data_IF_009086345144
#
_entry.id   IF_009086345144
#
_cell.length_a   1.000
_cell.length_b   1.000
_cell.length_c   1.000
_cell.angle_alpha   90.00
_cell.angle_beta   90.00
_cell.angle_gamma   90.00
#
_symmetry.space_group_name_H-M   'P 1'
#
loop_
_entity.id
_entity.type
_entity.pdbx_description
1 polymer ?
#
# COMPACT_ATOMS: atom_id res chain seq x y z
N UNK A 1 -77.45 11.16 22.07
CA UNK A 1 -76.86 10.78 20.50
C UNK A 1 -75.60 11.86 20.11
N UNK A 2 -75.38 12.77 20.12
CA UNK A 2 -74.21 14.09 19.88
C UNK A 2 -72.88 13.58 20.42
N UNK A 3 -73.00 12.81 21.83
CA UNK A 3 -71.70 12.38 22.57
C UNK A 3 -70.55 11.43 22.00
N UNK A 4 -71.50 10.69 21.26
CA UNK A 4 -71.06 9.22 20.36
C UNK A 4 -70.52 9.45 19.23
N UNK A 5 -70.73 9.97 18.20
CA UNK A 5 -70.31 10.69 17.11
C UNK A 5 -69.14 11.62 17.44
N UNK A 6 -68.85 12.59 18.23
CA UNK A 6 -67.53 13.31 18.75
C UNK A 6 -66.46 12.08 18.97
N UNK A 7 -66.61 11.21 19.52
CA UNK A 7 -65.84 10.15 20.21
C UNK A 7 -65.26 9.32 18.88
N UNK A 8 -66.22 9.08 17.78
CA UNK A 8 -65.80 8.03 16.93
C UNK A 8 -64.45 9.01 15.66
N UNK A 9 -65.07 10.27 15.69
CA UNK A 9 -64.40 11.37 14.65
C UNK A 9 -63.05 11.87 15.45
N UNK A 10 -62.92 11.95 16.80
CA UNK A 10 -61.06 11.79 17.63
C UNK A 10 -60.24 10.49 17.03
N UNK A 11 -60.92 9.40 17.37
CA UNK A 11 -60.29 8.21 17.54
C UNK A 11 -60.36 7.85 15.34
N UNK A 12 -60.88 7.73 14.50
CA UNK A 12 -60.23 8.12 13.43
C UNK A 12 -59.07 8.70 12.90
N UNK A 13 -59.29 10.38 13.20
CA UNK A 13 -58.10 11.35 13.18
C UNK A 13 -57.29 10.78 13.98
N UNK A 14 -57.17 10.52 14.73
CA UNK A 14 -55.74 9.58 15.86
C UNK A 14 -55.46 8.91 14.89
N UNK A 15 -56.04 7.98 14.56
CA UNK A 15 -55.68 6.69 13.81
C UNK A 15 -54.88 6.77 12.45
N UNK A 16 -55.40 8.13 11.59
CA UNK A 16 -54.84 7.89 10.35
C UNK A 16 -53.79 9.08 10.72
N UNK A 17 -53.69 9.80 12.27
CA UNK A 17 -52.58 10.39 12.17
C UNK A 17 -51.30 9.49 12.26
N UNK A 18 -51.69 8.44 12.76
CA UNK A 18 -50.14 7.40 13.16
C UNK A 18 -50.11 6.81 11.99
N UNK A 19 -51.17 6.23 11.19
CA UNK A 19 -51.19 5.35 9.88
C UNK A 19 -50.10 6.13 9.16
N UNK A 20 -50.14 7.57 8.85
CA UNK A 20 -49.48 8.70 7.95
C UNK A 20 -47.88 8.72 8.43
N UNK A 21 -47.65 9.21 9.99
CA UNK A 21 -46.62 9.12 10.74
C UNK A 21 -46.06 7.76 10.17
N UNK A 22 -46.03 6.34 10.51
CA UNK A 22 -45.67 5.51 9.88
C UNK A 22 -45.08 5.64 8.62
N UNK A 23 -45.78 5.40 7.66
CA UNK A 23 -45.78 5.93 6.36
C UNK A 23 -44.40 6.58 5.61
N UNK A 24 -44.50 7.98 6.82
CA UNK A 24 -43.23 8.86 6.20
C UNK A 24 -42.32 8.69 6.95
N UNK A 25 -41.95 7.58 8.30
CA UNK A 25 -41.01 7.23 8.54
C UNK A 25 -40.36 6.08 8.53
N UNK A 26 -41.53 5.10 7.42
CA UNK A 26 -40.73 4.01 6.51
C UNK A 26 -39.96 4.28 5.28
N UNK A 27 -40.57 5.67 4.38
CA UNK A 27 -40.28 6.25 3.41
C UNK A 27 -39.24 7.06 3.79
N UNK A 28 -38.71 7.46 4.92
CA UNK A 28 -37.37 8.21 5.01
C UNK A 28 -36.14 7.37 5.43
N UNK A 29 -36.54 6.04 6.05
CA UNK A 29 -35.78 4.69 6.40
C UNK A 29 -35.38 4.49 4.96
N UNK A 30 -36.16 4.06 3.92
CA UNK A 30 -35.85 3.43 2.90
C UNK A 30 -35.30 4.70 1.82
N UNK A 31 -35.84 5.38 1.47
CA UNK A 31 -34.77 6.70 0.90
C UNK A 31 -33.19 6.52 1.71
N UNK A 32 -32.97 6.83 3.12
CA UNK A 32 -31.77 6.40 3.08
C UNK A 32 -30.85 5.15 3.43
N UNK A 33 -31.60 4.27 3.40
CA UNK A 33 -31.06 3.16 2.61
C UNK A 33 -30.80 3.24 1.30
N UNK A 34 -31.49 3.41 0.33
CA UNK A 34 -31.55 3.75 -0.98
C UNK A 34 -29.64 4.99 -1.23
N UNK A 35 -29.82 5.93 -0.38
CA UNK A 35 -28.57 6.74 -0.55
C UNK A 35 -27.54 5.98 0.11
N UNK A 36 -27.52 4.91 1.11
CA UNK A 36 -26.28 4.29 1.42
C UNK A 36 -25.77 3.26 0.78
N UNK A 37 -26.96 2.78 0.15
CA UNK A 37 -26.46 1.59 -1.16
C UNK A 37 -26.09 2.32 -2.27
N UNK A 38 -26.73 3.42 -2.60
CA UNK A 38 -26.07 4.21 -3.95
C UNK A 38 -24.86 4.64 -3.48
N UNK A 39 -24.23 4.85 -2.12
CA UNK A 39 -22.99 5.95 -2.15
C UNK A 39 -22.01 5.34 -2.64
N UNK A 40 -22.15 3.64 -1.97
CA UNK A 40 -21.14 2.76 -1.88
C UNK A 40 -20.32 2.40 -3.63
N UNK A 41 -21.40 2.31 -4.13
CA UNK A 41 -20.65 1.82 -5.91
C UNK A 41 -20.22 2.99 -6.35
N UNK A 42 -21.01 4.13 -5.89
CA UNK A 42 -20.33 5.28 -6.39
C UNK A 42 -19.36 5.99 -6.52
N UNK A 43 -19.06 5.99 -4.57
CA UNK A 43 -17.68 6.20 -4.30
C UNK A 43 -16.66 5.28 -4.74
N UNK A 44 -17.04 4.65 -5.19
CA UNK A 44 -16.12 3.24 -5.79
C UNK A 44 -15.45 3.35 -6.92
N UNK A 45 -16.83 3.89 -7.64
CA UNK A 45 -15.84 4.51 -9.36
C UNK A 45 -15.17 5.18 -9.27
N UNK A 46 -15.52 5.84 -8.49
CA UNK A 46 -15.16 7.66 -8.20
C UNK A 46 -13.27 7.39 -7.88
N UNK A 47 -13.12 6.69 -6.94
CA UNK A 47 -12.15 7.00 -6.02
C UNK A 47 -11.16 5.39 -7.23
N UNK A 48 -11.46 4.82 -8.10
CA UNK A 48 -11.28 3.93 -9.29
C UNK A 48 -11.01 4.75 -10.11
N UNK A 49 -11.22 6.12 -10.73
CA UNK A 49 -11.15 6.37 -11.45
C UNK A 49 -10.02 7.43 -11.26
N UNK A 50 -9.54 8.15 -10.01
CA UNK A 50 -8.66 8.71 -9.39
C UNK A 50 -7.42 7.56 -8.77
N UNK A 51 -7.91 6.27 -8.93
CA UNK A 51 -6.65 5.11 -8.56
C UNK A 51 -7.26 4.04 -9.12
N UNK A 52 -6.62 4.25 -10.81
CA UNK A 52 -7.29 2.44 -11.11
C UNK A 52 -6.85 1.54 -10.50
N UNK A 53 -5.84 1.13 -9.38
CA UNK A 53 -5.38 0.12 -8.95
C UNK A 53 -6.47 -0.92 -8.08
N UNK A 54 -7.59 0.56 -7.67
CA UNK A 54 -8.43 0.14 -6.54
C UNK A 54 -9.52 -0.86 -7.48
N UNK A 55 -9.49 -0.66 -8.62
CA UNK A 55 -10.42 -1.67 -9.80
C UNK A 55 -10.35 -3.16 -9.07
N UNK A 56 -8.75 -3.67 -8.88
CA UNK A 56 -8.93 -4.65 -7.78
C UNK A 56 -8.95 -4.82 -6.71
N UNK A 57 -9.23 -4.05 -5.66
CA UNK A 57 -9.71 -4.07 -4.37
C UNK A 57 -10.28 -5.24 -4.22
N UNK A 58 -11.52 -5.48 -4.95
CA UNK A 58 -12.17 -6.15 -4.14
C UNK A 58 -11.75 -7.79 -4.56
N UNK A 59 -10.81 -7.96 -4.92
CA UNK A 59 -10.45 -9.70 -5.46
C UNK A 59 -8.74 -9.76 -4.86
N UNK A 60 -8.51 -8.55 -4.23
CA UNK A 60 -7.19 -8.44 -3.81
C UNK A 60 -6.57 -9.51 -2.63
N UNK A 61 -7.52 -9.38 -1.71
CA UNK A 61 -7.06 -10.68 0.00
C UNK A 61 -7.21 -12.24 -1.16
N UNK A 62 -7.71 -12.61 -1.89
CA UNK A 62 -7.79 -13.63 -2.41
C UNK A 62 -6.45 -13.57 -3.00
N UNK A 63 -5.62 -13.15 -3.15
CA UNK A 63 -4.22 -13.23 -3.78
C UNK A 63 -2.96 -13.22 -2.97
N UNK A 64 -3.45 -13.27 -1.38
CA UNK A 64 -2.33 -13.34 -0.60
C UNK A 64 -1.75 -14.80 -0.57
N UNK A 65 -0.17 -14.40 -0.37
CA UNK A 65 0.44 -16.14 -0.22
C UNK A 65 1.15 -16.09 1.23
N UNK A 66 0.97 -17.54 1.42
CA UNK A 66 2.07 -18.05 2.14
C UNK A 66 4.16 -17.93 1.83
N UNK A 67 4.74 -17.82 2.32
CA UNK A 67 6.29 -17.35 2.02
C UNK A 67 6.59 -18.72 1.23
N UNK A 68 6.05 -19.51 1.49
CA UNK A 68 6.76 -20.37 0.34
C UNK A 68 5.78 -20.34 -1.15
N UNK A 69 4.96 -20.25 -0.74
CA UNK A 69 4.71 -19.48 -2.38
C UNK A 69 5.00 -18.18 -3.03
N UNK A 70 5.23 -17.47 -1.91
CA UNK A 70 5.73 -16.09 -2.45
C UNK A 70 6.88 -16.52 -3.28
N UNK A 71 8.18 -17.59 -2.67
CA UNK A 71 9.09 -17.71 -2.81
C UNK A 71 9.49 -19.09 -4.12
N UNK A 72 8.22 -19.86 -4.65
CA UNK A 72 7.95 -20.50 -5.70
C UNK A 72 7.64 -19.78 -6.83
N UNK A 73 6.30 -18.69 -6.52
CA UNK A 73 6.33 -17.82 -7.61
C UNK A 73 7.07 -16.90 -7.99
N UNK A 74 8.16 -16.23 -6.81
CA UNK A 74 8.57 -14.89 -7.39
C UNK A 74 9.84 -14.91 -7.16
N UNK A 75 10.72 -15.86 -6.36
CA UNK A 75 12.19 -16.36 -6.22
C UNK A 75 12.96 -16.05 -7.35
N UNK A 76 12.72 -16.13 -8.70
CA UNK A 76 13.57 -16.26 -9.87
C UNK A 76 13.59 -14.52 -10.57
N UNK A 77 12.51 -14.39 -10.02
CA UNK A 77 12.28 -12.75 -10.19
C UNK A 77 12.98 -11.80 -9.20
N UNK A 78 12.78 -11.83 -8.05
CA UNK A 78 13.81 -11.51 -6.92
C UNK A 78 15.49 -11.57 -6.94
N UNK A 79 15.20 -13.21 -7.51
CA UNK A 79 17.37 -13.00 -7.98
C UNK A 79 17.59 -12.08 -9.10
N UNK A 80 17.00 -12.10 -10.29
CA UNK A 80 16.99 -11.84 -11.47
C UNK A 80 17.41 -9.82 -11.57
N UNK A 81 16.49 -9.33 -9.95
CA UNK A 81 16.59 -8.17 -9.79
C UNK A 81 17.62 -7.91 -8.65
N UNK A 82 18.05 -8.37 -7.95
CA UNK A 82 18.74 -8.32 -7.05
C UNK A 82 20.12 -7.35 -6.98
N UNK A 83 20.73 -6.75 -6.14
CA UNK A 83 21.89 -6.34 -6.33
C UNK A 83 22.56 -6.56 -5.38
N UNK A 84 23.77 -6.11 -5.27
CA UNK A 84 25.02 -5.70 -3.97
C UNK A 84 24.17 -5.62 -2.32
N UNK A 85 23.27 -4.53 -2.06
CA UNK A 85 22.41 -4.17 -1.39
C UNK A 85 21.55 -4.93 -1.28
N UNK A 86 20.57 -5.25 -2.36
CA UNK A 86 19.43 -5.81 -2.07
C UNK A 86 19.25 -7.21 -2.50
N UNK A 87 19.53 -8.01 -1.88
CA UNK A 87 19.29 -9.46 -2.14
C UNK A 87 18.06 -10.08 -2.10
N UNK A 88 17.72 -11.16 -2.92
CA UNK A 88 16.13 -11.60 -3.53
C UNK A 88 15.62 -12.27 -1.69
N UNK A 89 16.62 -12.50 -1.15
CA UNK A 89 15.79 -12.95 0.43
C UNK A 89 15.40 -11.58 0.90
N UNK A 90 15.52 -10.49 0.98
CA UNK A 90 15.55 -9.49 1.55
C UNK A 90 13.93 -8.58 0.72
N UNK A 91 14.53 -8.50 -0.71
CA UNK A 91 13.50 -8.27 -1.31
C UNK A 91 11.94 -9.04 -1.22
N UNK A 92 12.02 -10.25 -1.39
CA UNK A 92 11.03 -11.16 -0.67
C UNK A 92 10.68 -11.25 0.45
N UNK A 93 11.45 -10.71 1.61
CA UNK A 93 10.89 -10.11 2.88
C UNK A 93 10.13 -9.36 3.16
N UNK A 94 10.72 -8.39 2.06
CA UNK A 94 9.64 -7.10 2.07
C UNK A 94 8.27 -7.07 1.18
N UNK A 95 8.40 -8.38 0.43
CA UNK A 95 6.99 -8.27 -0.58
C UNK A 95 6.16 -9.21 0.27
N UNK A 96 6.37 -10.01 1.49
CA UNK A 96 6.16 -10.83 2.33
C UNK A 96 5.07 -9.95 3.62
N UNK A 97 5.97 -8.92 3.65
CA UNK A 97 5.79 -8.05 4.90
C UNK A 97 4.71 -7.14 4.58
N UNK A 98 4.78 -6.08 3.25
CA UNK A 98 4.09 -5.40 2.68
C UNK A 98 3.20 -6.04 2.57
N UNK A 99 2.51 -6.62 0.81
CA UNK A 99 2.02 -7.27 0.55
C UNK A 99 1.13 -8.70 0.57
N UNK A 100 1.66 -9.60 1.59
CA UNK A 100 2.30 -11.11 1.49
C UNK A 100 2.23 -11.34 0.35
N UNK A 101 2.83 -11.14 -0.65
CA UNK A 101 3.07 -11.85 -1.61
C UNK A 101 2.25 -11.59 -2.83
N UNK A 102 1.46 -10.53 -2.91
CA UNK A 102 0.20 -10.46 -3.45
C UNK A 102 0.82 -9.46 -4.11
N UNK A 103 0.33 -9.48 -5.46
CA UNK A 103 0.92 -8.38 -6.79
C UNK A 103 0.07 -6.88 -6.87
N UNK A 104 -1.26 -7.01 -6.32
CA UNK A 104 -2.20 -6.30 -6.74
C UNK A 104 -2.93 -5.68 -4.87
N UNK A 105 -2.13 -5.88 -4.23
CA UNK A 105 -2.01 -5.82 -2.85
C UNK A 105 -2.38 -4.06 -2.39
N UNK A 106 -3.77 -3.65 -2.47
CA UNK A 106 -4.34 -2.48 -1.53
C UNK A 106 -4.30 -2.48 -0.37
N UNK A 107 -4.59 -0.52 -0.12
CA UNK A 107 -4.64 -0.50 1.26
C UNK A 107 -6.29 -0.70 1.90
N UNK A 108 -6.42 -0.74 2.76
CA UNK A 108 -7.29 -0.85 3.15
C UNK A 108 -8.27 0.29 3.13
N UNK A 109 -9.54 0.63 3.46
CA UNK A 109 -10.40 1.95 3.48
C UNK A 109 -10.32 2.46 4.50
N UNK A 110 -10.45 3.58 5.05
CA UNK A 110 -10.91 4.45 6.17
C UNK A 110 -11.58 6.01 5.77
N UNK A 111 -12.22 6.26 6.98
CA UNK A 111 -13.23 7.17 7.03
C UNK A 111 -12.44 8.42 7.19
N UNK A 112 -12.37 9.60 6.75
CA UNK A 112 -11.92 11.10 6.46
C UNK A 112 -12.93 11.91 6.73
N UNK A 113 -12.74 12.75 7.42
CA UNK A 113 -13.22 14.18 7.35
C UNK A 113 -13.02 15.04 6.06
N UNK A 114 -14.03 15.49 4.75
CA UNK A 114 -13.91 15.41 3.89
C UNK A 114 -15.12 16.93 3.75
N UNK A 115 -14.76 18.16 2.83
CA UNK A 115 -16.28 18.82 2.04
C UNK A 115 -16.14 17.65 0.95
N UNK A 116 -15.60 16.99 0.32
CA UNK A 116 -16.17 16.47 -0.53
C UNK A 116 -17.01 14.56 -0.22
N UNK A 117 -17.67 14.39 -0.48
CA UNK A 117 -18.47 13.23 -0.19
C UNK A 117 -17.97 11.99 -0.39
N UNK A 118 -17.36 12.04 -1.69
CA UNK A 118 -16.25 10.71 -2.08
C UNK A 118 -14.95 10.98 -1.58
N UNK A 119 -14.69 11.69 -0.82
CA UNK A 119 -13.71 11.54 -0.21
C UNK A 119 -13.72 11.33 1.56
N UNK A 120 -14.71 10.97 1.71
CA UNK A 120 -14.93 10.47 3.43
C UNK A 120 -15.22 9.04 3.49
N UNK A 121 -14.53 8.33 2.28
CA UNK A 121 -14.53 6.89 2.62
C UNK A 121 -13.34 6.80 1.47
N UNK A 122 -12.61 6.37 1.75
CA UNK A 122 -11.44 6.46 0.57
C UNK A 122 -10.14 5.47 1.45
N UNK A 123 -8.98 4.98 -0.01
CA UNK A 123 -7.95 4.20 0.29
C UNK A 123 -7.18 5.01 1.49
N UNK A 124 -6.75 4.56 2.81
CA UNK A 124 -5.80 5.13 3.95
C UNK A 124 -4.94 5.69 2.97
N UNK A 125 -3.95 5.10 2.06
CA UNK A 125 -2.94 6.09 1.25
C UNK A 125 -2.80 5.00 0.09
N UNK A 126 -1.80 6.12 -0.98
CA UNK A 126 -1.86 5.68 -2.63
C UNK A 126 -0.74 4.85 -2.83
N UNK A 127 -0.57 4.11 -1.53
CA UNK A 127 0.24 2.53 -1.52
C UNK A 127 -0.42 1.51 -2.87
N UNK A 128 0.13 0.71 -3.25
CA UNK A 128 -0.37 -0.24 -4.28
C UNK A 128 1.01 -1.27 -4.72
N UNK A 129 0.12 -2.69 -4.82
CA UNK A 129 0.62 -3.66 -5.18
C UNK A 129 1.97 -4.81 -4.17
N UNK A 130 2.79 -5.58 -4.70
CA UNK A 130 3.71 -6.34 -3.45
C UNK A 130 4.42 -5.41 -2.50
N UNK A 131 4.81 -4.33 -3.33
CA UNK A 131 6.07 -4.17 -2.17
C UNK A 131 5.19 -2.47 -1.56
N UNK A 132 3.71 -1.87 -1.65
CA UNK A 132 3.20 -0.93 -1.18
C UNK A 132 3.74 0.43 -1.88
N UNK A 133 4.27 -0.19 -2.77
CA UNK A 133 4.70 1.15 -3.20
C UNK A 133 3.85 2.63 -3.54
N UNK A 134 4.07 3.66 -2.81
CA UNK A 134 2.86 5.17 -2.88
C UNK A 134 3.54 5.67 -4.47
N UNK A 135 2.31 7.02 -4.68
CA UNK A 135 2.68 7.85 -5.56
C UNK A 135 3.87 8.20 -5.66
N UNK A 136 4.46 9.19 -4.99
CA UNK A 136 5.80 9.55 -4.61
C UNK A 136 6.88 8.91 -5.16
N UNK A 137 6.94 7.80 -4.44
CA UNK A 137 7.93 6.85 -4.76
C UNK A 137 8.09 6.33 -6.02
N UNK A 138 6.60 5.78 -6.57
CA UNK A 138 6.53 5.35 -8.33
C UNK A 138 7.31 6.16 -8.81
N UNK A 139 6.54 7.46 -8.75
CA UNK A 139 7.67 8.55 -9.59
C UNK A 139 8.96 8.73 -9.29
N UNK A 140 9.17 8.34 -8.48
CA UNK A 140 10.94 8.49 -8.01
C UNK A 140 11.71 7.10 -8.76
N UNK A 141 11.31 6.03 -8.33
CA UNK A 141 11.44 4.74 -8.55
C UNK A 141 11.56 4.85 -10.38
N UNK A 142 10.66 4.71 -10.88
CA UNK A 142 10.47 5.49 -12.72
C UNK A 142 11.60 5.38 -13.28
N UNK A 143 12.51 5.93 -12.31
CA UNK A 143 13.48 6.98 -12.78
C UNK A 143 14.90 5.83 -12.94
N UNK A 144 14.63 5.12 -12.56
CA UNK A 144 15.91 3.88 -12.19
C UNK A 144 15.65 2.38 -12.98
N UNK A 145 16.21 1.44 -13.48
CA UNK A 145 16.06 0.04 -13.55
C UNK A 145 17.53 -0.82 -13.11
N UNK A 146 17.21 -2.04 -13.46
CA UNK A 146 18.81 -2.77 -13.24
C UNK A 146 18.78 -2.95 -14.11
N UNK A 147 20.22 -3.79 -14.51
CA UNK A 147 21.00 -3.89 -15.69
C UNK A 147 21.60 -4.93 -15.29
N UNK A 148 21.77 -6.60 -15.29
CA UNK A 148 23.09 -6.94 -14.81
C UNK A 148 23.45 -6.87 -13.04
N UNK A 149 22.26 -6.64 -12.53
CA UNK A 149 22.59 -6.46 -10.96
C UNK A 149 23.07 -4.93 -10.78
N UNK A 150 22.90 -4.43 -11.66
CA UNK A 150 23.70 -2.97 -11.33
C UNK A 150 22.21 -1.88 -11.48
N UNK A 151 22.11 -0.76 -10.69
CA UNK A 151 21.41 0.27 -11.04
C UNK A 151 21.95 1.07 -12.02
N UNK A 152 21.14 1.20 -12.78
CA UNK A 152 20.87 2.58 -14.35
C UNK A 152 19.88 3.79 -13.84
N UNK A 153 20.64 4.80 -14.48
CA UNK A 153 19.67 6.14 -14.63
C UNK A 153 18.68 5.69 -15.65
N UNK A 154 17.69 6.78 -15.97
CA UNK A 154 16.84 7.14 -16.67
C UNK A 154 17.82 7.90 -17.73
N UNK A 155 17.52 7.46 -18.73
CA UNK A 155 18.17 8.59 -20.35
C UNK A 155 17.18 8.71 -21.25
N UNK A 156 17.77 8.91 -22.48
CA UNK A 156 17.21 9.40 -23.70
C UNK A 156 16.20 7.54 -24.20
N UNK A 157 14.66 7.78 -24.59
CA UNK A 157 14.10 6.95 -25.25
C UNK A 157 14.91 6.24 -26.53
N UNK A 158 16.08 7.06 -26.90
CA UNK A 158 16.92 5.84 -27.81
C UNK A 158 17.81 5.10 -27.90
N UNK A 159 18.27 5.08 -26.49
CA UNK A 159 19.26 4.85 -25.88
C UNK A 159 19.08 3.28 -25.03
N UNK A 160 19.08 2.17 -25.34
CA UNK A 160 18.80 0.80 -24.97
C UNK A 160 19.17 0.26 -23.82
N UNK A 161 20.40 1.31 -23.49
CA UNK A 161 21.04 0.76 -22.06
C UNK A 161 19.91 2.01 -20.86
N UNK A 162 19.43 2.93 -21.31
CA UNK A 162 18.74 3.64 -20.45
C UNK A 162 17.43 3.11 -19.89
N UNK A 163 16.97 3.43 -19.42
CA UNK A 163 15.56 2.59 -18.31
C UNK A 163 14.09 3.81 -19.22
N UNK A 164 14.21 3.94 -20.19
CA UNK A 164 12.97 4.87 -20.66
C UNK A 164 12.08 4.23 -21.08
N UNK A 165 11.82 2.77 -21.09
CA UNK A 165 10.45 2.09 -20.89
C UNK A 165 9.92 1.70 -19.50
N UNK A 166 10.44 2.51 -18.61
CA UNK A 166 9.92 2.44 -17.04
C UNK A 166 8.86 3.59 -17.04
N UNK A 167 8.52 3.95 -17.75
CA UNK A 167 7.21 5.10 -18.56
C UNK A 167 5.87 4.09 -18.31
N UNK A 168 6.27 2.92 -18.79
CA UNK A 168 5.24 2.08 -19.07
C UNK A 168 5.04 1.07 -18.01
N UNK A 169 5.64 1.10 -16.71
CA UNK A 169 5.98 0.29 -15.60
C UNK A 169 4.83 0.50 -14.92
N UNK A 170 4.50 -0.53 -14.30
CA UNK A 170 2.67 -0.48 -13.40
C UNK A 170 3.49 -0.79 -11.86
N UNK A 171 2.83 -0.45 -10.50
CA UNK A 171 3.18 -1.34 -9.33
C UNK A 171 2.35 -2.28 -8.93
N UNK A 172 1.48 -3.04 -10.11
CA UNK A 172 0.51 -4.63 -9.95
C UNK A 172 1.25 -5.27 -10.90
N UNK A 173 2.42 -5.22 -11.53
CA UNK A 173 2.92 -5.99 -12.52
C UNK A 173 4.41 -6.44 -11.30
N UNK A 174 4.48 -7.90 -10.68
CA UNK A 174 5.39 -8.35 -10.35
C UNK A 174 6.79 -8.02 -10.53
N UNK A 175 6.89 -8.52 -11.93
CA UNK A 175 8.47 -7.90 -12.33
C UNK A 175 8.55 -6.64 -12.08
N UNK A 176 7.97 -5.32 -12.84
CA UNK A 176 7.84 -4.10 -13.06
C UNK A 176 8.19 -3.58 -11.27
N UNK A 177 7.45 -4.06 -10.43
CA UNK A 177 7.37 -3.35 -8.90
C UNK A 177 8.54 -4.02 -7.86
N UNK A 178 9.16 -5.25 -8.29
CA UNK A 178 10.21 -5.48 -8.21
C UNK A 178 11.60 -4.81 -8.19
N UNK A 179 11.39 -4.58 -9.88
CA UNK A 179 12.72 -3.95 -10.44
C UNK A 179 12.95 -2.44 -9.93
N UNK A 180 11.58 -1.67 -9.86
CA UNK A 180 11.48 -0.25 -9.22
C UNK A 180 11.48 -0.30 -7.82
N UNK A 181 11.65 -1.06 -7.29
CA UNK A 181 11.61 -1.37 -5.30
C UNK A 181 13.10 -1.77 -5.01
N UNK A 182 13.77 -2.49 -6.08
CA UNK A 182 15.05 -2.79 -5.77
C UNK A 182 16.44 -1.60 -6.25
N UNK A 183 16.05 -1.32 -7.46
CA UNK A 183 16.34 0.13 -7.91
C UNK A 183 16.68 0.89 -7.41
N UNK A 184 15.16 1.33 -6.39
CA UNK A 184 15.08 2.89 -5.87
C UNK A 184 15.96 2.66 -4.59
N UNK A 185 15.63 1.77 -3.59
CA UNK A 185 16.09 1.29 -2.57
C UNK A 185 17.55 1.55 -2.80
N UNK A 186 18.03 0.87 -3.63
CA UNK A 186 19.95 0.38 -3.76
C UNK A 186 20.22 2.11 -3.78
N UNK A 187 19.60 2.73 -4.85
CA UNK A 187 20.00 4.29 -5.15
C UNK A 187 20.25 5.05 -4.23
N UNK A 188 18.86 5.10 -2.99
CA UNK A 188 18.47 5.60 -1.91
C UNK A 188 19.45 5.74 -0.92
N UNK A 189 19.90 4.43 -0.88
CA UNK A 189 20.64 3.71 0.07
C UNK A 189 22.27 4.57 0.24
N UNK A 190 22.67 4.21 -1.23
CA UNK A 190 24.08 4.66 -1.88
C UNK A 190 23.83 6.15 -1.64
N UNK A 191 23.04 6.95 -2.22
CA UNK A 191 22.98 8.57 -1.28
C UNK A 191 23.22 8.86 -0.16
N UNK A 192 22.22 8.21 0.85
CA UNK A 192 21.95 8.52 1.80
C UNK A 192 23.57 8.32 2.93
N UNK A 193 24.15 6.98 2.31
CA UNK A 193 25.43 7.04 2.89
C UNK A 193 26.58 8.13 2.46
N UNK A 194 26.55 8.50 1.22
CA UNK A 194 27.49 9.65 0.95
C UNK A 194 27.06 10.63 1.27
N UNK A 195 25.84 11.03 1.34
CA UNK A 195 25.61 12.43 2.38
C UNK A 195 25.62 12.59 3.53
N UNK A 196 25.89 10.99 3.83
CA UNK A 196 26.61 11.17 5.50
C UNK A 196 28.21 11.19 6.02
N UNK A 197 28.61 11.41 4.80
CA UNK A 197 30.29 11.03 4.86
C UNK A 197 30.78 9.81 5.14
N UNK A 198 29.72 8.68 4.87
CA UNK A 198 29.88 6.60 5.67
C UNK A 198 30.54 6.10 4.92
N UNK A 199 31.43 6.05 4.19
CA UNK A 199 31.80 5.02 3.44
C UNK A 199 32.25 3.36 3.60
N UNK A 200 31.87 3.00 4.56
CA UNK A 200 32.04 2.04 5.80
C UNK A 200 30.72 1.44 6.08
N UNK A 201 29.56 0.50 5.46
CA UNK A 201 28.45 0.00 6.36
C UNK A 201 28.51 -1.27 6.03
N UNK A 202 28.09 -2.40 6.79
CA UNK A 202 28.03 -3.72 6.71
C UNK A 202 26.90 -4.04 5.64
N UNK A 203 26.65 -5.23 5.04
CA UNK A 203 24.81 -5.42 4.30
C UNK A 203 23.68 -5.43 5.44
N UNK A 204 24.28 -5.47 6.00
CA UNK A 204 23.20 -5.99 7.39
C UNK A 204 22.91 -4.17 7.79
N UNK A 205 23.22 -3.45 7.98
CA UNK A 205 23.31 -1.77 8.40
C UNK A 205 22.66 -1.05 6.82
N UNK A 206 23.22 -1.52 5.34
CA UNK A 206 22.68 -1.21 4.32
C UNK A 206 21.23 -1.72 3.80
N UNK A 207 20.84 -2.92 4.46
CA UNK A 207 19.78 -3.45 4.29
C UNK A 207 18.67 -2.90 5.33
N UNK A 208 19.10 -2.55 6.59
CA UNK A 208 18.10 -1.96 7.75
C UNK A 208 17.99 -0.42 6.92
N UNK A 209 19.16 0.16 6.77
CA UNK A 209 19.00 1.33 5.77
C UNK A 209 17.30 1.27 4.99
N UNK A 210 17.35 0.32 4.20
CA UNK A 210 17.01 0.32 2.99
C UNK A 210 15.19 0.07 3.65
N UNK A 211 14.95 -0.85 4.47
CA UNK A 211 13.89 -0.96 5.14
C UNK A 211 13.50 0.21 6.26
N UNK A 212 14.15 0.63 6.63
CA UNK A 212 13.62 2.52 6.40
C UNK A 212 13.31 2.92 5.93
N UNK A 213 14.26 3.55 4.97
CA UNK A 213 13.48 4.45 3.76
C UNK A 213 12.32 3.72 2.82
N UNK A 214 12.26 2.63 3.24
CA UNK A 214 10.94 1.96 2.32
C UNK A 214 9.56 2.34 3.32
N UNK A 215 9.99 2.15 4.53
CA UNK A 215 8.90 2.38 5.65
C UNK A 215 8.70 3.69 6.12
N UNK A 216 9.57 4.89 5.86
CA UNK A 216 9.81 5.94 6.59
C UNK A 216 10.45 7.27 5.72
N UNK A 217 10.46 6.63 4.61
CA UNK A 217 11.25 7.72 3.28
C UNK A 217 12.73 7.86 3.77
N UNK A 218 13.47 8.74 2.49
CA UNK A 218 14.87 9.09 2.20
C UNK A 218 15.15 9.59 3.11
N UNK A 219 14.69 10.68 4.51
CA UNK A 219 14.67 11.61 4.90
C UNK A 219 15.22 11.22 6.08
N UNK A 220 14.13 9.95 6.60
CA UNK A 220 14.45 9.03 7.96
C UNK A 220 15.81 8.48 7.37
N UNK A 221 15.55 7.53 6.52
CA UNK A 221 17.23 6.86 6.39
C UNK A 221 18.45 7.59 6.67
N UNK A 222 18.18 9.21 5.86
CA UNK A 222 19.64 9.41 6.37
C UNK A 222 19.66 9.96 7.81
N UNK A 223 18.62 10.43 8.45
CA UNK A 223 18.55 10.56 9.93
C UNK A 223 19.27 9.09 11.08
N UNK A 224 18.70 8.08 10.41
CA UNK A 224 19.29 6.80 10.85
C UNK A 224 20.47 6.87 10.38
N UNK A 225 21.26 7.07 9.32
CA UNK A 225 23.04 6.61 9.15
C UNK A 225 23.54 7.97 10.22
N UNK A 226 22.86 8.74 10.20
CA UNK A 226 23.90 10.45 10.98
C UNK A 226 23.63 9.69 12.81
N UNK A 227 23.01 8.98 12.72
CA UNK A 227 22.93 8.59 14.27
C UNK A 227 23.51 6.97 14.19
N UNK A 228 24.60 6.84 13.35
CA UNK A 228 25.19 5.57 13.48
C UNK A 228 24.52 3.98 13.31
N UNK A 229 23.47 4.19 12.80
CA UNK A 229 22.61 2.67 12.60
C UNK A 229 21.44 2.92 13.88
N UNK A 230 21.66 3.76 14.74
CA UNK A 230 20.59 3.42 16.16
C UNK A 230 19.54 3.95 15.93
N UNK A 231 18.43 2.99 16.12
CA UNK A 231 17.22 3.48 16.58
C UNK A 231 16.87 4.48 17.82
N UNK A 232 16.19 5.11 17.67
CA UNK A 232 15.54 6.38 18.91
C UNK A 232 14.80 5.22 19.44
N UNK A 233 14.56 5.16 20.79
CA UNK A 233 13.33 4.89 21.81
C UNK A 233 11.89 5.16 21.27
N UNK A 234 11.25 3.88 21.23
CA UNK A 234 9.62 3.94 20.31
C UNK A 234 9.78 5.04 19.17
N UNK A 235 11.03 4.47 18.07
CA UNK A 235 11.09 5.70 17.08
C UNK A 235 9.49 4.81 16.49
N UNK A 236 8.66 5.20 15.28
CA UNK A 236 7.33 4.80 14.49
C UNK A 236 7.68 6.05 13.44
N UNK A 237 7.17 5.15 12.38
CA UNK A 237 6.49 5.73 11.15
C UNK A 237 4.94 5.40 10.64
N UNK A 238 4.19 6.98 10.96
CA UNK A 238 3.08 6.12 10.78
C UNK A 238 2.46 5.34 12.52
N UNK A 239 1.73 4.82 11.60
CA UNK A 239 1.35 3.71 13.21
C UNK A 239 2.42 2.40 13.21
N UNK A 240 3.40 2.55 12.51
CA UNK A 240 4.33 1.69 12.75
C UNK A 240 5.16 1.69 13.51
N UNK A 241 5.34 0.37 14.45
CA UNK A 241 6.99 0.36 15.08
C UNK A 241 7.91 0.25 14.38
N UNK A 242 9.65 1.23 14.14
CA UNK A 242 9.94 0.75 13.33
C UNK A 242 11.06 -0.25 14.00
N UNK A 243 11.45 -0.49 15.46
CA UNK A 243 11.49 -1.99 15.38
C UNK A 243 11.19 -3.06 15.53
N UNK A 244 9.82 -3.56 15.75
CA UNK A 244 9.09 -4.39 15.38
C UNK A 244 8.89 -4.50 13.86
N UNK A 245 9.20 -3.69 13.21
CA UNK A 245 9.37 -3.81 11.14
C UNK A 245 10.40 -4.16 10.94
N UNK A 246 11.73 -3.58 11.47
CA UNK A 246 12.61 -4.22 11.56
C UNK A 246 13.57 -5.83 11.70
N UNK A 247 12.34 -5.92 12.98
CA UNK A 247 12.27 -7.78 13.38
C UNK A 247 12.19 -8.25 12.57
N UNK A 248 10.86 -7.96 12.07
CA UNK A 248 9.96 -8.62 11.14
C UNK A 248 10.61 -9.02 9.74
N UNK A 249 10.94 -7.97 8.87
CA UNK A 249 12.34 -8.53 7.91
C UNK A 249 13.47 -9.36 8.02
N UNK A 250 13.81 -8.92 9.64
CA UNK A 250 15.03 -10.25 9.19
C UNK A 250 14.18 -11.35 10.04
N UNK A 251 13.64 -11.30 10.45
CA UNK A 251 12.78 -13.13 10.55
C UNK A 251 12.47 -13.70 9.19
N UNK A 252 11.87 -12.83 8.00
CA UNK A 252 11.17 -13.42 7.06
C UNK A 252 12.43 -13.25 5.93
N UNK A 253 13.30 -12.75 6.22
CA UNK A 253 14.74 -12.74 5.10
C UNK A 253 15.40 -14.30 5.69
N UNK A 254 15.42 -14.46 7.21
CA UNK A 254 15.87 -15.85 7.45
C UNK A 254 14.98 -17.35 6.11
N UNK A 255 14.23 -17.02 6.65
CA UNK A 255 13.13 -17.97 6.15
C UNK A 255 13.37 -18.10 4.58
N UNK A 256 13.36 -16.86 4.16
CA UNK A 256 13.56 -16.85 2.21
C UNK A 256 15.43 -17.65 2.65
N UNK A 257 16.29 -17.61 3.38
CA UNK A 257 17.52 -17.47 3.07
C UNK A 257 17.03 -19.46 3.32
N UNK A 258 16.26 -20.08 3.80
CA UNK A 258 16.07 -21.29 4.06
C UNK A 258 15.28 -21.53 3.20
N UNK A 259 14.38 -21.35 2.64
CA UNK A 259 13.40 -22.10 1.48
C UNK A 259 14.45 -21.80 -0.07
N UNK A 260 15.52 -20.74 -0.27
CA UNK A 260 16.39 -20.66 -1.43
C UNK A 260 17.39 -22.08 -1.16
N UNK A 261 17.92 -22.29 0.17
CA UNK A 261 18.93 -23.54 0.44
C UNK A 261 17.92 -24.96 0.37
N UNK A 262 16.97 -24.71 0.18
CA UNK A 262 15.97 -26.54 0.27
C UNK A 262 15.45 -26.41 -0.83
N UNK A 263 15.49 -25.66 -2.25
CA UNK A 263 15.30 -25.59 -3.10
C UNK A 263 15.92 -26.59 -4.18
#
# INVERSE_FOLDING_TARGET
MKAIVYSGVRFFRRQSGRIAGFHWKAAVVWYCALGIAGFFPLNWIYQVYRKPGELLAPVSGALAKSPESTWQNYGSLFEKYSTSIITAEFLAALAQIEGSGNPIASTYWSWHWSWNPFEVYRPASSALGMFQITDGTFAEARKYCIRDHKVVSDGPWYDLNSCWFNSLYSRVLASHSSEMTVAYLHRSVVDALAAAGTAKASLAQQQKMAAVIHLCGFSRGKSFVARGFRLTPEERCGTHSLRRYLSQIEVMKKRFAQLRGGA
#
